data_IF_687497045050
#
_entry.id   IF_687497045050
#
_cell.length_a   1.000
_cell.length_b   1.000
_cell.length_c   1.000
_cell.angle_alpha   90.00
_cell.angle_beta   90.00
_cell.angle_gamma   90.00
#
_symmetry.space_group_name_H-M   'P 1'
#
loop_
_entity.id
_entity.type
_entity.pdbx_description
1 polymer ?
#
# COMPACT_ATOMS: atom_id res chain seq x y z
N UNK A 1 15.07 5.65 23.73
CA UNK A 1 14.91 5.06 22.90
C UNK A 1 13.26 5.43 22.66
N UNK A 2 12.81 6.61 21.34
CA UNK A 2 11.36 6.54 21.30
C UNK A 2 10.64 5.52 20.99
N UNK A 3 9.94 4.80 21.34
CA UNK A 3 9.23 3.77 20.66
C UNK A 3 8.43 3.83 19.50
N UNK A 4 9.55 3.63 18.73
CA UNK A 4 9.15 3.61 16.99
C UNK A 4 7.82 2.66 16.59
N UNK A 5 6.53 3.09 16.26
CA UNK A 5 5.32 3.04 16.29
C UNK A 5 5.58 1.76 15.15
N UNK A 6 4.61 0.78 15.30
CA UNK A 6 4.39 0.12 14.42
C UNK A 6 4.31 0.29 12.64
N UNK A 7 3.30 1.41 12.68
CA UNK A 7 3.23 2.34 11.44
C UNK A 7 4.20 2.79 10.75
N UNK A 8 5.18 3.25 11.51
CA UNK A 8 6.65 4.08 11.21
C UNK A 8 7.38 3.21 10.78
N UNK A 9 7.70 1.90 11.51
CA UNK A 9 8.48 0.48 10.73
C UNK A 9 7.50 -0.18 9.27
N UNK A 10 6.40 0.12 8.95
CA UNK A 10 5.75 0.13 7.90
C UNK A 10 6.06 0.88 6.38
N UNK A 11 5.73 2.20 7.55
CA UNK A 11 5.97 3.44 6.46
C UNK A 11 7.79 3.26 5.40
N UNK A 12 8.72 2.50 6.37
CA UNK A 12 10.10 3.03 5.98
C UNK A 12 10.25 1.60 5.54
N UNK A 13 9.37 0.27 5.83
CA UNK A 13 9.44 -0.97 4.69
C UNK A 13 9.42 -0.64 3.44
N UNK A 14 7.99 -0.32 3.40
CA UNK A 14 7.38 0.17 2.24
C UNK A 14 8.14 1.61 1.01
N UNK A 15 8.73 2.07 2.13
CA UNK A 15 9.75 3.13 1.17
C UNK A 15 10.88 2.36 0.20
N UNK A 16 11.24 1.07 1.33
CA UNK A 16 12.38 0.18 0.63
C UNK A 16 11.86 -0.68 -0.41
N UNK A 17 11.25 -1.02 -0.22
CA UNK A 17 10.11 -1.54 -1.63
C UNK A 17 9.93 -0.81 -2.73
N UNK A 18 9.33 0.47 -2.70
CA UNK A 18 8.77 1.16 -3.20
C UNK A 18 9.43 2.82 -4.15
N UNK A 19 10.51 2.62 -3.33
CA UNK A 19 11.57 4.07 -3.78
C UNK A 19 12.67 3.54 -4.17
N UNK A 20 13.49 2.61 -3.29
CA UNK A 20 14.44 2.26 -2.87
C UNK A 20 14.95 0.65 -3.83
N UNK A 21 13.54 -0.23 -4.35
CA UNK A 21 13.39 -1.17 -5.19
C UNK A 21 14.67 -2.42 -4.41
N UNK A 22 13.90 -2.49 -2.89
CA UNK A 22 14.54 -3.55 -1.88
C UNK A 22 13.63 -4.62 -2.19
N UNK A 23 13.85 -5.35 -2.05
CA UNK A 23 12.98 -6.96 -1.63
C UNK A 23 12.31 -7.25 -0.27
N UNK A 24 11.24 -7.13 0.00
CA UNK A 24 10.02 -7.67 0.45
C UNK A 24 10.71 -8.19 1.55
N UNK A 25 11.16 -9.57 1.21
CA UNK A 25 12.48 -10.22 2.21
C UNK A 25 13.09 -9.72 2.88
N UNK A 26 13.82 -8.71 2.33
CA UNK A 26 14.92 -8.28 3.23
C UNK A 26 14.42 -7.20 4.30
N UNK A 27 12.88 -7.07 4.38
CA UNK A 27 12.62 -6.09 5.44
C UNK A 27 11.74 -7.16 6.88
N UNK A 28 11.42 -8.47 6.46
CA UNK A 28 10.91 -9.35 7.18
C UNK A 28 11.56 -9.36 8.38
N UNK A 29 12.48 -9.56 8.36
CA UNK A 29 13.48 -9.51 9.98
C UNK A 29 13.20 -8.70 11.05
N UNK A 30 12.64 -7.61 10.21
CA UNK A 30 12.48 -6.61 11.25
C UNK A 30 11.07 -6.43 11.84
N UNK A 31 9.51 -7.10 11.42
CA UNK A 31 8.95 -7.49 11.85
C UNK A 31 8.61 -8.44 12.51
N UNK A 32 9.35 -9.62 11.59
CA UNK A 32 9.45 -10.92 13.04
C UNK A 32 9.80 -10.24 14.23
N UNK A 33 11.11 -9.26 14.78
CA UNK A 33 11.61 -9.14 16.33
C UNK A 33 10.15 -8.46 16.75
N UNK A 34 8.75 -7.99 16.28
CA UNK A 34 7.73 -7.46 16.71
C UNK A 34 7.12 -8.50 17.82
N UNK A 35 6.28 -7.72 18.82
CA UNK A 35 5.14 -8.84 19.76
C UNK A 35 4.32 -8.96 18.55
N UNK A 36 3.51 -10.18 19.08
CA UNK A 36 2.41 -10.67 17.97
C UNK A 36 1.47 -9.92 17.43
N UNK A 37 1.08 -9.04 18.03
CA UNK A 37 -0.02 -8.16 17.62
C UNK A 37 0.56 -6.92 17.28
N UNK A 38 1.72 -6.61 16.83
CA UNK A 38 2.44 -5.88 16.21
C UNK A 38 3.03 -6.48 14.84
N UNK A 39 3.07 -7.47 15.13
CA UNK A 39 3.60 -8.29 13.89
C UNK A 39 2.74 -8.51 13.19
N UNK A 40 1.55 -9.07 13.69
CA UNK A 40 0.61 -9.08 12.77
C UNK A 40 -0.27 -8.06 12.26
N UNK A 41 0.06 -6.45 12.66
CA UNK A 41 -0.29 -5.69 12.38
C UNK A 41 0.88 -4.62 11.12
N UNK A 42 1.76 -5.20 11.04
CA UNK A 42 2.90 -4.58 10.34
C UNK A 42 2.83 -5.81 9.30
N UNK A 43 2.28 -6.69 9.01
CA UNK A 43 2.14 -7.76 7.88
C UNK A 43 0.94 -7.10 7.02
N UNK A 44 -0.07 -6.85 7.74
CA UNK A 44 -1.38 -6.49 7.27
C UNK A 44 -0.91 -5.27 6.73
N UNK A 45 -0.15 -4.45 7.43
CA UNK A 45 -0.30 -2.90 6.70
C UNK A 45 0.76 -3.15 5.67
N UNK A 46 1.74 -3.55 5.81
CA UNK A 46 2.99 -3.84 4.61
C UNK A 46 2.36 -4.20 3.51
N UNK A 47 2.31 -5.93 3.53
CA UNK A 47 1.92 -6.83 2.32
C UNK A 47 0.36 -6.07 1.67
N UNK A 48 -0.32 -6.01 2.64
CA UNK A 48 -1.85 -5.41 2.44
C UNK A 48 -1.28 -3.81 1.25
N UNK A 49 -0.51 -2.81 1.77
CA UNK A 49 0.00 -1.75 0.77
C UNK A 49 0.77 -1.97 -0.30
N UNK A 50 1.15 -3.37 -0.78
CA UNK A 50 1.96 -3.70 -1.43
C UNK A 50 0.78 -4.69 -2.73
N UNK A 51 0.21 -5.11 -1.89
CA UNK A 51 -0.79 -5.96 -2.75
C UNK A 51 -2.07 -5.30 -3.43
N UNK A 52 -2.12 -3.84 -2.93
CA UNK A 52 -2.86 -2.85 -3.43
C UNK A 52 -2.53 -1.55 -4.05
N UNK A 53 -1.31 -1.60 -4.37
CA UNK A 53 -0.45 -0.17 -4.42
C UNK A 53 -0.96 0.55 -5.58
N UNK A 54 -0.94 -0.53 -7.05
CA UNK A 54 -1.56 0.11 -7.92
C UNK A 54 -2.62 0.76 -7.91
N UNK A 55 -3.53 0.54 -7.76
CA UNK A 55 -4.92 1.18 -6.57
C UNK A 55 -5.05 2.03 -6.35
N UNK A 56 -4.66 1.88 -4.99
CA UNK A 56 -3.94 2.98 -3.86
C UNK A 56 -3.33 4.49 -4.70
N UNK A 57 -2.96 3.83 -5.36
CA UNK A 57 -1.72 4.90 -6.07
C UNK A 57 -2.99 6.24 -7.18
N UNK A 58 -3.61 5.53 -8.09
CA UNK A 58 -4.24 5.77 -8.47
C UNK A 58 -5.26 6.45 -7.84
N UNK A 59 -6.20 5.89 -6.85
CA UNK A 59 -6.70 6.64 -5.92
C UNK A 59 -6.17 7.86 -5.43
N UNK A 60 -5.23 8.11 -5.40
CA UNK A 60 -3.95 8.93 -4.39
C UNK A 60 -4.51 10.26 -5.39
N UNK A 61 -3.51 9.56 -7.33
CA UNK A 61 -3.72 10.78 -8.04
C UNK A 61 -4.92 11.46 -8.09
N UNK A 62 -5.87 10.99 -8.15
CA UNK A 62 -7.22 11.13 -8.75
C UNK A 62 -7.47 12.25 -7.25
N UNK A 63 -6.57 12.16 -5.88
CA UNK A 63 -7.33 12.93 -5.37
C UNK A 63 -6.49 14.41 -4.86
N UNK A 64 -5.41 14.40 -5.59
CA UNK A 64 -4.42 15.55 -5.91
C UNK A 64 -4.50 16.67 -6.71
N UNK A 65 -4.60 17.73 -6.42
CA UNK A 65 -5.03 18.84 -7.61
C UNK A 65 -3.16 18.63 -8.51
N UNK A 66 -2.03 18.82 -8.03
CA UNK A 66 -0.60 18.68 -8.13
C UNK A 66 -0.37 17.52 -8.05
N UNK A 67 0.58 16.76 -9.06
CA UNK A 67 1.58 16.23 -8.55
C UNK A 67 2.06 15.80 -7.40
N UNK A 68 2.50 15.10 -6.42
CA UNK A 68 3.83 15.46 -5.57
C UNK A 68 5.26 15.26 -6.26
N UNK A 69 6.07 16.77 -5.81
CA UNK A 69 7.37 16.60 -6.48
C UNK A 69 8.01 15.21 -6.45
N UNK A 70 8.93 15.17 -7.27
CA UNK A 70 10.51 13.82 -6.66
C UNK A 70 10.29 13.90 -5.63
N UNK A 71 11.00 14.69 -4.64
CA UNK A 71 11.33 14.61 -3.50
C UNK A 71 10.66 14.30 -2.34
N UNK A 72 9.32 14.13 -2.69
CA UNK A 72 8.04 14.20 -2.01
C UNK A 72 7.35 12.58 -1.76
N UNK A 73 8.24 11.84 -2.64
CA UNK A 73 8.02 10.38 -2.90
C UNK A 73 7.28 9.32 -1.28
N UNK A 74 8.12 9.94 -0.43
CA UNK A 74 7.83 9.63 0.77
C UNK A 74 6.77 9.62 1.66
N UNK A 75 6.00 10.93 1.19
CA UNK A 75 4.74 11.16 1.53
C UNK A 75 3.76 10.32 0.48
N UNK A 76 4.37 10.45 -0.59
CA UNK A 76 3.11 9.44 -1.20
C UNK A 76 3.01 8.06 -1.03
N UNK A 77 4.46 7.48 -0.43
CA UNK A 77 4.21 5.94 0.47
C UNK A 77 3.18 5.94 1.46
N UNK A 78 3.47 7.62 2.54
CA UNK A 78 2.58 7.32 3.56
C UNK A 78 1.02 7.86 3.19
N UNK A 79 0.65 8.49 2.30
CA UNK A 79 -0.87 8.56 1.89
C UNK A 79 -1.48 7.23 1.43
N UNK A 80 -0.65 6.43 0.73
CA UNK A 80 -0.67 4.83 0.28
C UNK A 80 -1.09 3.77 1.33
N UNK A 81 -0.73 4.25 3.02
CA UNK A 81 -0.48 3.48 3.70
C UNK A 81 -1.79 4.19 4.51
N UNK A 82 -2.19 5.32 4.62
CA UNK A 82 -3.58 5.93 4.79
C UNK A 82 -4.90 5.37 4.36
N UNK A 83 -4.51 5.34 3.22
CA UNK A 83 -5.91 4.81 1.87
C UNK A 83 -5.65 3.72 2.37
N UNK A 84 -4.93 2.67 2.56
CA UNK A 84 -5.24 1.18 2.63
C UNK A 84 -5.84 0.95 3.91
N UNK A 85 -5.27 1.80 5.15
CA UNK A 85 -5.98 1.40 6.45
C UNK A 85 -7.08 1.89 6.26
N UNK A 86 -7.84 2.86 5.78
CA UNK A 86 -9.55 3.45 5.72
C UNK A 86 -10.24 2.74 4.71
N UNK A 87 -9.13 1.81 3.95
CA UNK A 87 -10.38 1.12 2.66
C UNK A 87 -10.67 -0.06 3.46
N UNK A 88 -9.57 -1.17 3.45
CA UNK A 88 -9.05 -2.35 3.71
C UNK A 88 -8.96 -3.40 5.08
N UNK A 89 -8.90 -2.13 6.17
CA UNK A 89 -8.78 -2.15 7.61
C UNK A 89 -9.91 -1.92 7.81
N UNK A 90 -10.25 -3.28 9.39
CA UNK A 90 -11.27 -2.73 10.22
C UNK A 90 -10.64 -1.79 11.32
N UNK A 91 -9.77 -0.94 11.23
CA UNK A 91 -9.01 0.01 11.93
C UNK A 91 -10.16 1.29 12.42
N UNK A 92 -10.53 1.62 13.33
CA UNK A 92 -11.60 2.71 13.75
C UNK A 92 -11.02 3.91 12.38
N UNK A 93 -11.42 4.64 11.84
CA UNK A 93 -11.01 5.85 10.98
C UNK A 93 -10.79 6.44 11.27
N UNK A 94 -10.72 7.01 12.43
CA UNK A 94 -10.55 8.48 13.10
C UNK A 94 -8.85 8.36 13.60
N UNK A 95 -8.91 6.64 14.22
CA UNK A 95 -7.28 6.22 14.77
C UNK A 95 -6.41 6.04 13.08
N UNK A 96 -6.91 5.34 12.36
CA UNK A 96 -5.97 5.30 11.17
C UNK A 96 -5.56 6.73 10.37
N UNK A 97 -6.40 7.61 10.48
CA UNK A 97 -6.36 8.82 9.94
C UNK A 97 -5.24 9.82 11.10
N UNK A 98 -5.63 9.67 12.23
CA UNK A 98 -4.52 10.40 13.32
C UNK A 98 -3.37 9.90 13.22
N UNK A 99 -2.78 8.64 13.62
CA UNK A 99 -2.13 7.78 13.49
C UNK A 99 -1.20 8.22 12.17
N UNK A 100 -1.70 7.80 10.63
CA UNK A 100 -1.31 8.58 9.57
C UNK A 100 -0.66 10.37 9.75
N UNK A 101 -1.32 10.69 9.77
CA UNK A 101 -0.86 12.30 10.38
C UNK A 101 0.35 12.52 11.22
N UNK A 102 0.21 11.59 11.99
CA UNK A 102 1.53 12.11 12.74
C UNK A 102 2.77 11.43 12.47
N UNK A 103 2.79 10.59 11.55
CA UNK A 103 3.56 9.64 10.78
C UNK A 103 4.34 10.89 9.88
N UNK A 104 4.05 12.09 9.39
CA UNK A 104 4.47 13.31 9.05
C UNK A 104 6.05 13.58 9.90
N UNK A 105 5.79 13.81 11.19
CA UNK A 105 7.34 13.96 12.27
C UNK A 105 8.22 12.53 11.97
N UNK A 106 8.06 11.34 11.86
CA UNK A 106 8.79 10.54 11.21
C UNK A 106 9.54 10.73 10.03
N UNK A 107 8.78 11.26 9.39
CA UNK A 107 9.28 11.94 7.84
C UNK A 107 9.89 13.50 7.80
N UNK A 108 10.13 13.74 9.35
CA UNK A 108 10.70 15.40 9.53
C UNK A 108 9.85 16.28 8.41
N UNK A 109 8.51 15.80 8.16
CA UNK A 109 7.82 16.70 7.26
C UNK A 109 6.61 17.09 7.77
N UNK A 110 6.82 17.88 9.25
CA UNK A 110 5.25 18.48 9.76
C UNK A 110 4.74 19.08 8.69
N UNK A 111 4.95 20.01 7.82
CA UNK A 111 4.55 21.07 7.47
C UNK A 111 3.25 20.38 6.42
N UNK A 112 3.55 18.90 6.41
CA UNK A 112 2.78 18.12 4.99
C UNK A 112 1.51 17.98 5.91
N UNK A 113 1.48 17.87 7.35
CA UNK A 113 0.44 16.88 8.26
C UNK A 113 -0.97 17.53 7.45
N UNK A 114 -1.53 19.06 7.53
CA UNK A 114 -2.63 19.43 6.92
C UNK A 114 -2.97 18.96 5.72
N UNK A 115 -2.14 18.47 4.86
CA UNK A 115 -2.21 18.09 3.10
C UNK A 115 -2.52 16.66 3.47
N UNK A 116 -1.45 15.84 4.09
CA UNK A 116 -2.54 14.38 4.62
C UNK A 116 -4.08 14.41 5.15
N UNK A 117 -3.89 15.24 5.97
CA UNK A 117 -5.53 15.02 6.63
C UNK A 117 -6.39 15.55 5.89
N UNK A 118 -5.79 16.33 5.09
CA UNK A 118 -6.87 16.66 4.32
C UNK A 118 -7.09 16.18 2.97
N UNK A 119 -6.49 15.39 2.16
CA UNK A 119 -6.67 14.05 1.59
C UNK A 119 -7.50 13.38 2.07
N UNK A 120 -6.65 11.99 3.07
CA UNK A 120 -7.31 11.36 3.56
C UNK A 120 -9.06 11.74 4.33
N UNK A 121 -9.34 12.61 4.75
CA UNK A 121 -10.93 13.29 5.37
C UNK A 121 -11.57 13.13 3.91
N UNK A 122 -11.45 14.31 2.83
CA UNK A 122 -11.60 13.83 1.51
C UNK A 122 -12.12 12.15 0.83
N UNK A 123 -10.96 11.89 1.07
CA UNK A 123 -11.22 9.95 0.72
C UNK A 123 -12.52 9.37 1.15
N UNK A 124 -12.37 9.81 2.97
CA UNK A 124 -13.17 9.17 3.72
C UNK A 124 -15.47 9.79 3.62
N UNK A 125 -15.14 11.36 2.93
CA UNK A 125 -16.22 11.81 2.60
C UNK A 125 -16.84 11.47 1.18
N UNK A 126 -15.78 11.26 0.38
CA UNK A 126 -15.98 10.78 -1.20
C UNK A 126 -16.33 9.38 -1.24
N UNK A 127 -16.03 8.03 0.07
CA UNK A 127 -15.91 7.00 0.19
C UNK A 127 -17.33 6.30 -0.14
N UNK A 128 -18.19 6.92 -0.58
CA UNK A 128 -19.56 6.38 -1.19
C UNK A 128 -19.72 5.65 -2.34
N UNK A 129 -18.74 6.44 -3.70
CA UNK A 129 -19.46 5.95 -5.07
C UNK A 129 -18.36 6.45 -6.50
N UNK A 130 -16.84 6.35 -6.20
CA UNK A 130 -16.16 6.30 -7.49
C UNK A 130 -14.75 5.81 -7.27
N UNK A 131 -14.39 4.39 -8.01
CA UNK A 131 -13.28 4.15 -8.61
C UNK A 131 -13.20 5.57 -9.87
N UNK A 132 -12.13 5.97 -9.47
CA UNK A 132 -11.65 7.44 -10.23
C UNK A 132 -12.36 7.07 -11.97
N UNK A 133 -13.16 8.10 -12.85
CA UNK A 133 -13.47 7.14 -13.71
C UNK A 133 -11.93 7.67 -14.67
N UNK A 134 -10.47 8.23 -14.65
CA UNK A 134 -9.73 8.48 -14.83
C UNK A 134 -8.47 6.98 -14.79
N UNK A 135 -9.23 6.19 -13.94
CA UNK A 135 -8.23 5.13 -13.70
C UNK A 135 -8.16 4.19 -14.43
N UNK A 136 -6.26 3.57 -14.93
CA UNK A 136 -6.53 2.79 -15.99
C UNK A 136 -6.61 1.45 -15.94
N UNK A 137 -6.59 0.62 -16.86
CA UNK A 137 -7.20 -0.43 -17.47
C UNK A 137 -6.25 -1.59 -16.23
N UNK A 138 -4.85 -1.20 -16.21
CA UNK A 138 -4.00 -1.91 -15.97
C UNK A 138 -4.24 -1.22 -14.10
N UNK A 139 -4.38 0.02 -13.53
CA UNK A 139 -4.91 0.51 -12.32
C UNK A 139 -6.12 -0.02 -11.98
N UNK A 140 -6.88 -0.77 -12.52
CA UNK A 140 -8.09 -1.27 -11.90
C UNK A 140 -7.77 -2.60 -11.83
N UNK A 141 -6.90 -3.57 -12.30
CA UNK A 141 -6.79 -4.69 -12.22
C UNK A 141 -5.02 -4.58 -11.28
N UNK A 142 -4.68 -3.39 -10.54
CA UNK A 142 -3.79 -3.81 -9.68
C UNK A 142 -2.48 -3.91 -10.44
N UNK A 143 -2.11 -3.52 -11.78
CA UNK A 143 -1.00 -4.19 -12.21
C UNK A 143 -0.07 -2.95 -12.34
N UNK A 144 1.12 -3.15 -12.74
CA UNK A 144 2.06 -1.98 -13.47
C UNK A 144 1.62 -2.22 -14.93
N UNK A 145 1.43 -1.05 -15.96
CA UNK A 145 0.98 -0.78 -17.04
C UNK A 145 2.02 -1.91 -18.03
N UNK A 146 2.80 -2.20 -17.87
CA UNK A 146 3.71 -2.24 -18.74
C UNK A 146 3.42 -4.35 -18.63
N UNK A 147 3.13 -4.52 -17.50
CA UNK A 147 2.53 -5.78 -16.89
C UNK A 147 1.24 -6.19 -17.67
N UNK A 148 0.19 -5.53 -17.28
CA UNK A 148 -0.83 -5.40 -18.30
C UNK A 148 -1.04 -5.78 -19.55
N UNK A 149 -0.17 -4.87 -19.94
CA UNK A 149 -0.25 -5.05 -21.96
C UNK A 149 0.64 -6.15 -22.23
N UNK A 150 1.43 -6.57 -21.48
CA UNK A 150 2.62 -7.76 -21.81
C UNK A 150 1.39 -8.82 -21.66
N UNK A 151 0.31 -8.90 -21.18
CA UNK A 151 -0.22 -10.24 -20.28
C UNK A 151 -1.42 -10.11 -21.42
N UNK A 152 -2.03 -9.14 -22.00
CA UNK A 152 -2.74 -8.86 -22.74
C UNK A 152 -2.42 -9.02 -24.48
N UNK A 153 -1.19 -8.69 -24.92
CA UNK A 153 -0.94 -9.29 -25.73
C UNK A 153 -0.59 -10.65 -25.73
N UNK A 154 0.59 -11.37 -24.63
CA UNK A 154 1.03 -12.90 -25.12
C UNK A 154 -0.38 -13.83 -24.94
N UNK A 155 -1.58 -13.62 -24.07
CA UNK A 155 -2.46 -14.40 -23.21
C UNK A 155 -3.75 -13.88 -23.15
N UNK A 156 -4.31 -13.17 -24.76
CA UNK A 156 -5.56 -12.06 -24.79
C UNK A 156 -6.90 -12.98 -23.84
N UNK A 157 -6.54 -14.28 -24.25
CA UNK A 157 -8.29 -15.28 -23.78
C UNK A 157 -8.01 -15.22 -22.35
N UNK A 158 -6.85 -15.09 -21.70
CA UNK A 158 -6.58 -15.88 -20.22
C UNK A 158 -6.32 -14.31 -19.46
N UNK A 159 -5.96 -13.33 -19.91
CA UNK A 159 -5.38 -11.75 -19.24
C UNK A 159 -6.41 -12.05 -18.27
N UNK A 160 -8.01 -12.09 -18.21
CA UNK A 160 -8.72 -11.47 -17.16
C UNK A 160 -8.80 -12.98 -16.09
N UNK A 161 -8.44 -13.87 -16.34
CA UNK A 161 -8.15 -14.90 -15.59
C UNK A 161 -7.12 -14.97 -14.42
N UNK A 162 -5.76 -14.69 -15.06
CA UNK A 162 -4.57 -14.57 -14.58
C UNK A 162 -4.52 -13.11 -13.71
N UNK A 163 -5.37 -11.83 -14.45
CA UNK A 163 -5.60 -10.51 -13.01
C UNK A 163 -5.85 -10.95 -12.07
N UNK A 164 -7.23 -12.29 -12.13
CA UNK A 164 -7.88 -12.18 -11.10
C UNK A 164 -7.15 -12.94 -10.08
N UNK A 165 -6.36 -13.69 -10.44
CA UNK A 165 -5.73 -15.14 -9.65
C UNK A 165 -4.73 -14.31 -8.76
N UNK A 166 -3.91 -12.95 -9.50
CA UNK A 166 -3.05 -12.26 -8.93
C UNK A 166 -3.31 -11.97 -7.96
N UNK A 167 -4.45 -11.35 -7.80
CA UNK A 167 -5.47 -10.80 -6.52
C UNK A 167 -5.61 -12.08 -5.44
N UNK A 168 -5.74 -12.62 -5.69
CA UNK A 168 -5.91 -14.17 -4.75
C UNK A 168 -5.19 -14.21 -3.93
N UNK A 169 -5.41 -14.70 -2.84
CA UNK A 169 -4.50 -15.50 -1.45
C UNK A 169 -3.73 -16.39 -2.36
N UNK A 170 -2.82 -16.36 -2.46
CA UNK A 170 -1.67 -17.54 -2.82
C UNK A 170 -2.31 -19.14 -1.83
N UNK A 171 -2.49 -20.07 -2.01
CA UNK A 171 -2.57 -21.31 -1.45
C UNK A 171 -1.45 -21.91 -0.81
N UNK A 172 -1.44 -22.40 0.38
CA UNK A 172 -0.57 -22.79 1.71
C UNK A 172 -0.24 -23.89 0.39
N UNK A 173 1.02 -24.20 0.22
CA UNK A 173 1.70 -25.56 -0.57
C UNK A 173 2.89 -26.05 0.16
N UNK A 174 2.84 -27.25 0.30
CA UNK A 174 3.34 -27.76 0.98
C UNK A 174 4.03 -28.78 -0.17
N UNK A 175 5.73 -29.24 -0.22
CA UNK A 175 5.99 -30.55 -1.14
C UNK A 175 6.73 -31.24 0.63
N UNK A 176 6.22 -32.88 0.55
CA UNK A 176 6.65 -33.51 1.52
C UNK A 176 8.09 -34.12 0.40
N UNK A 177 8.92 -34.09 1.24
CA UNK A 177 10.19 -34.61 1.67
C UNK A 177 10.08 -36.59 1.41
N UNK A 178 10.14 -37.18 0.69
CA UNK A 178 9.91 -38.33 0.47
C UNK A 178 11.39 -38.63 0.83
N UNK A 179 12.35 -38.20 1.23
CA UNK A 179 13.22 -39.51 1.62
C UNK A 179 14.03 -39.26 3.06
N UNK A 180 12.55 -39.09 3.84
CA UNK A 180 12.84 -39.45 5.24
C UNK A 180 11.51 -39.95 5.77
#
# INVERSE_FOLDING_TARGET
>A
MTITSVRAQVLDGLQQVTINGRSAQDILPGFLALSDNDRRLAFELFYGCLHHYYELQAILKSRLQKPLKKGDADLGVLLVLGLYQLTYTRIAEHAALNETVELCHHLKKTWAKKLVNAILRRYQRDRKTQVPEQMSAADKVNLPKWLHTFIAEDWPEQAVAIYKASHERAPTTIRINQQQ
#
